data_IF_434160983608
#
_entry.id   IF_434160983608
#
_cell.length_a   1.000
_cell.length_b   1.000
_cell.length_c   1.000
_cell.angle_alpha   90.00
_cell.angle_beta   90.00
_cell.angle_gamma   90.00
#
_symmetry.space_group_name_H-M   'P 1'
#
loop_
_entity.id
_entity.type
_entity.pdbx_description
1 polymer ?
#
# COMPACT_ATOMS: atom_id res chain seq x y z
N UNK A 1 25.18 -4.05 9.47
CA UNK A 1 25.43 -4.74 8.46
C UNK A 1 24.96 -4.49 7.07
N UNK A 2 25.82 -4.68 5.82
CA UNK A 2 25.31 -4.12 4.67
C UNK A 2 23.77 -4.79 4.78
N UNK A 3 22.97 -4.35 3.87
CA UNK A 3 21.56 -4.78 3.68
C UNK A 3 21.36 -6.17 2.76
N UNK A 4 22.31 -6.46 1.93
CA UNK A 4 22.69 -7.64 1.18
C UNK A 4 22.52 -8.56 1.92
N UNK A 5 23.76 -8.46 2.72
CA UNK A 5 24.43 -9.36 3.72
C UNK A 5 23.42 -10.31 4.62
N UNK A 6 22.78 -9.09 5.17
CA UNK A 6 21.17 -9.34 6.15
C UNK A 6 20.69 -10.45 5.37
N UNK A 7 19.80 -10.06 4.69
CA UNK A 7 18.88 -10.34 3.75
C UNK A 7 19.61 -12.10 3.44
N UNK A 8 20.71 -12.13 3.06
CA UNK A 8 21.01 -13.76 2.55
C UNK A 8 20.88 -14.70 4.39
N UNK A 9 21.70 -13.66 5.17
CA UNK A 9 21.71 -14.30 6.65
C UNK A 9 20.26 -14.74 7.48
N UNK A 10 19.34 -13.78 6.94
CA UNK A 10 17.73 -14.14 7.23
C UNK A 10 17.08 -15.61 7.01
N UNK A 11 17.49 -15.38 5.21
CA UNK A 11 16.86 -16.69 4.33
C UNK A 11 17.40 -18.56 5.11
N UNK A 12 19.09 -17.99 5.60
CA UNK A 12 19.72 -18.74 5.96
C UNK A 12 19.13 -19.73 7.58
N UNK A 13 18.46 -18.04 8.10
CA UNK A 13 18.51 -18.90 9.74
C UNK A 13 16.62 -19.09 9.16
N UNK A 14 16.11 -19.14 8.73
CA UNK A 14 14.88 -19.74 8.25
C UNK A 14 15.22 -21.33 7.66
N UNK A 15 16.07 -21.61 6.44
CA UNK A 15 16.32 -22.24 6.19
C UNK A 15 17.07 -23.78 6.97
N UNK A 16 17.48 -23.04 8.46
CA UNK A 16 17.97 -23.94 9.97
C UNK A 16 17.20 -24.51 10.77
N UNK A 17 15.90 -23.22 10.75
CA UNK A 17 14.73 -23.60 11.32
C UNK A 17 13.90 -25.07 11.00
N UNK A 18 13.72 -24.68 9.38
CA UNK A 18 12.79 -26.05 8.44
C UNK A 18 13.45 -27.07 9.19
N UNK A 19 14.96 -26.92 8.74
CA UNK A 19 16.00 -28.19 8.78
C UNK A 19 15.61 -29.37 10.57
N UNK A 20 15.83 -28.04 11.19
CA UNK A 20 15.43 -28.90 12.64
C UNK A 20 14.26 -28.73 12.96
N UNK A 21 13.52 -28.55 12.29
CA UNK A 21 11.85 -28.67 12.60
C UNK A 21 11.31 -28.22 13.62
N UNK A 22 12.04 -26.77 14.52
CA UNK A 22 11.26 -26.29 15.65
C UNK A 22 10.46 -25.27 15.77
N UNK A 23 9.50 -24.91 16.16
CA UNK A 23 8.80 -23.97 16.52
C UNK A 23 9.80 -22.54 16.90
N UNK A 24 9.86 -21.32 16.46
CA UNK A 24 10.50 -20.21 16.62
C UNK A 24 9.42 -19.14 16.96
N UNK A 25 9.75 -18.28 17.55
CA UNK A 25 9.66 -17.20 18.28
C UNK A 25 10.45 -16.14 18.46
N UNK A 26 9.96 -15.29 17.39
CA UNK A 26 11.14 -14.15 16.85
C UNK A 26 10.42 -12.32 17.35
N UNK A 27 10.55 -11.89 17.94
CA UNK A 27 10.61 -10.53 18.41
C UNK A 27 11.47 -9.73 17.78
N UNK A 28 10.85 -8.87 17.13
CA UNK A 28 11.69 -7.60 16.35
C UNK A 28 10.87 -6.41 16.10
N UNK A 29 11.52 -4.96 15.57
CA UNK A 29 11.20 -4.04 15.34
C UNK A 29 11.44 -3.85 13.56
N UNK A 30 11.59 -4.59 12.90
CA UNK A 30 11.85 -4.81 11.63
C UNK A 30 10.97 -5.21 10.89
N UNK A 31 10.50 -5.06 10.02
CA UNK A 31 8.90 -5.26 8.95
C UNK A 31 9.78 -6.02 7.91
N UNK A 32 11.09 -5.83 7.15
CA UNK A 32 11.50 -6.57 6.67
C UNK A 32 12.00 -8.26 6.92
N UNK A 33 12.09 -8.09 8.04
CA UNK A 33 13.11 -9.51 9.17
C UNK A 33 11.15 -10.06 9.45
N UNK A 34 10.45 -9.12 9.87
CA UNK A 34 8.99 -10.19 10.02
C UNK A 34 8.28 -10.41 8.92
N UNK A 35 8.62 -9.87 7.71
CA UNK A 35 7.90 -10.32 6.40
C UNK A 35 8.62 -11.34 5.90
N UNK A 36 9.86 -11.24 5.72
CA UNK A 36 11.20 -12.34 5.01
C UNK A 36 10.91 -13.46 5.83
N UNK A 37 10.91 -13.67 6.83
CA UNK A 37 11.24 -14.33 7.97
C UNK A 37 10.14 -15.55 8.46
N UNK A 38 9.08 -15.07 9.13
CA UNK A 38 7.88 -15.38 9.60
C UNK A 38 6.83 -16.22 8.99
N UNK A 39 6.49 -17.48 9.07
CA UNK A 39 4.72 -17.89 8.59
C UNK A 39 3.75 -17.14 8.72
N UNK A 40 4.06 -16.63 10.26
CA UNK A 40 2.69 -16.18 10.57
C UNK A 40 3.59 -14.61 11.85
N UNK A 41 2.90 -13.06 11.50
CA UNK A 41 2.96 -12.33 11.90
C UNK A 41 1.82 -11.77 12.90
N UNK A 42 2.40 -11.45 14.15
CA UNK A 42 2.03 -10.84 14.68
C UNK A 42 1.84 -9.19 15.27
N UNK A 43 1.04 -8.00 14.73
CA UNK A 43 1.34 -6.97 15.45
C UNK A 43 1.00 -6.41 16.41
N UNK A 44 1.68 -6.35 16.92
CA UNK A 44 1.75 -5.38 18.63
C UNK A 44 1.64 -3.77 19.14
N UNK A 45 0.45 -3.74 19.38
CA UNK A 45 0.60 -2.42 20.28
C UNK A 45 0.23 -2.03 21.29
N UNK A 46 0.43 -0.74 22.17
CA UNK A 46 0.21 -0.65 23.84
C UNK A 46 -0.07 -2.01 24.53
N UNK A 47 0.55 -3.07 24.27
CA UNK A 47 0.51 -4.52 24.47
C UNK A 47 -0.69 -5.72 24.44
N UNK A 48 -1.03 -5.33 23.00
CA UNK A 48 -2.33 -5.84 22.60
C UNK A 48 -1.70 -6.75 21.10
N UNK A 49 -2.63 -7.35 20.80
CA UNK A 49 -2.41 -7.94 19.48
C UNK A 49 -3.47 -7.33 18.53
N UNK A 50 -3.12 -6.51 17.81
CA UNK A 50 -3.75 -5.71 16.97
C UNK A 50 -4.59 -6.55 15.51
N UNK A 51 -3.31 -7.41 15.18
CA UNK A 51 -3.51 -8.34 13.73
C UNK A 51 -2.56 -9.59 13.92
N UNK A 52 -3.34 -11.20 13.50
CA UNK A 52 -2.24 -12.12 13.10
C UNK A 52 -2.70 -12.61 12.13
N UNK A 53 -1.82 -12.75 11.24
CA UNK A 53 -1.70 -13.37 9.48
C UNK A 53 -0.92 -13.57 9.35
N UNK A 54 -0.62 -14.22 7.99
CA UNK A 54 0.41 -14.32 7.32
C UNK A 54 1.12 -12.94 7.01
N UNK A 55 2.43 -12.90 6.79
CA UNK A 55 2.88 -11.88 5.97
C UNK A 55 1.70 -11.06 4.66
N UNK A 56 1.66 -11.96 3.85
CA UNK A 56 0.69 -11.12 2.53
C UNK A 56 -0.49 -10.74 3.50
N UNK A 57 -1.28 -11.27 3.90
CA UNK A 57 -2.57 -10.80 4.74
C UNK A 57 -2.24 -9.44 5.28
N UNK A 58 -1.28 -9.03 6.71
CA UNK A 58 -0.67 -8.35 7.24
C UNK A 58 -0.15 -7.35 6.38
N UNK A 59 0.14 -7.33 5.07
CA UNK A 59 0.29 -6.17 4.30
C UNK A 59 -0.72 -6.02 3.36
N UNK A 60 -1.67 -7.09 2.25
CA UNK A 60 -2.34 -6.50 1.50
C UNK A 60 -3.97 -6.32 2.55
N UNK A 61 -4.20 -6.59 3.17
CA UNK A 61 -5.40 -6.67 4.61
C UNK A 61 -5.36 -6.52 5.83
N UNK A 62 -4.79 -5.01 6.17
CA UNK A 62 -4.83 -4.73 7.18
C UNK A 62 -6.19 -4.23 7.86
N UNK A 63 -5.89 -4.73 8.94
CA UNK A 63 -7.10 -4.88 10.06
C UNK A 63 -7.52 -3.26 10.30
N UNK A 64 -6.25 -2.54 10.44
CA UNK A 64 -6.71 -1.27 10.84
C UNK A 64 -5.80 -0.21 10.27
N UNK A 65 -6.21 1.37 10.13
CA UNK A 65 -5.49 1.65 9.72
C UNK A 65 -3.90 2.44 10.34
N UNK A 66 -3.94 1.51 11.82
CA UNK A 66 -2.67 1.75 12.13
C UNK A 66 -1.55 0.45 11.71
N UNK A 67 -2.09 -0.73 11.64
CA UNK A 67 -1.34 -1.71 11.11
C UNK A 67 -1.41 -1.44 9.65
N UNK A 68 -2.40 -0.88 8.45
CA UNK A 68 -1.75 -0.02 7.34
C UNK A 68 -0.92 0.62 7.51
N UNK A 69 -0.15 1.67 8.16
CA UNK A 69 0.62 2.51 8.26
C UNK A 69 2.15 2.16 8.66
N UNK A 70 1.65 0.97 9.76
CA UNK A 70 2.93 0.25 10.35
C UNK A 70 3.35 -0.87 9.55
N UNK A 71 3.34 -1.13 8.86
CA UNK A 71 3.65 -1.83 7.74
C UNK A 71 4.14 -1.72 6.57
N UNK A 72 3.91 -0.39 6.06
CA UNK A 72 4.74 0.34 5.17
C UNK A 72 4.01 1.41 4.59
N UNK A 73 4.99 1.98 3.64
CA UNK A 73 4.17 3.25 3.17
C UNK A 73 2.76 2.84 2.44
N UNK A 74 1.93 4.23 2.95
CA UNK A 74 0.43 3.86 2.31
C UNK A 74 -0.30 5.53 1.83
N UNK A 75 -0.84 5.45 1.30
CA UNK A 75 -1.63 6.11 0.87
C UNK A 75 -3.21 6.04 1.55
N UNK A 76 -3.87 7.08 2.36
CA UNK A 76 -4.82 6.85 3.33
C UNK A 76 -6.00 8.19 2.85
N UNK A 77 -7.10 7.96 2.43
CA UNK A 77 -7.82 8.80 1.89
C UNK A 77 -9.06 8.23 3.03
N UNK A 78 -9.18 9.32 3.78
CA UNK A 78 -10.39 9.44 4.84
C UNK A 78 -11.74 9.78 3.97
N UNK A 79 -13.02 8.99 4.13
CA UNK A 79 -13.99 9.52 3.26
C UNK A 79 -15.66 8.72 4.08
N UNK A 80 -16.22 8.98 3.25
CA UNK A 80 -17.89 8.97 3.64
C UNK A 80 -18.20 7.58 3.01
N UNK A 81 -18.19 6.02 3.57
CA UNK A 81 -19.25 4.91 2.40
C UNK A 81 -20.32 5.36 2.14
N UNK A 82 -20.29 5.46 0.77
CA UNK A 82 -21.98 6.10 0.10
C UNK A 82 -22.21 5.07 -0.64
N UNK A 83 -21.88 3.80 -0.39
CA UNK A 83 -22.19 2.34 -1.31
C UNK A 83 -21.98 1.87 -0.62
N UNK A 84 -22.71 0.23 0.30
CA UNK A 84 -22.03 -0.69 0.28
C UNK A 84 -22.90 -1.69 0.11
N UNK A 85 -22.45 -2.58 -0.88
CA UNK A 85 -23.17 -3.83 -1.91
C UNK A 85 -22.38 -5.09 -1.30
N UNK A 86 -23.35 -5.92 -1.78
CA UNK A 86 -22.63 -7.62 -1.57
C UNK A 86 -21.06 -7.77 -2.36
N UNK A 87 -21.07 -6.72 -3.71
CA UNK A 87 -20.19 -7.15 -5.07
C UNK A 87 -19.26 -5.22 -5.06
N UNK A 88 -19.57 -4.53 -4.08
CA UNK A 88 -18.69 -3.55 -4.32
C UNK A 88 -19.32 -2.48 -2.89
N UNK A 89 -18.26 -1.55 -3.01
CA UNK A 89 -17.80 -0.50 -1.80
C UNK A 89 -18.08 1.10 -2.60
N UNK A 90 -18.33 2.01 -2.41
CA UNK A 90 -17.98 3.24 -2.66
C UNK A 90 -17.79 4.21 -1.58
N UNK A 91 -16.54 5.06 -1.54
CA UNK A 91 -15.96 6.01 -0.55
C UNK A 91 -16.32 7.27 -1.80
N UNK A 92 -16.67 8.44 -0.71
CA UNK A 92 -16.89 9.70 -1.34
C UNK A 92 -15.52 10.09 -0.41
N UNK A 93 -14.73 10.94 -0.29
CA UNK A 93 -13.24 11.52 -0.18
C UNK A 93 -13.39 12.81 -0.49
N UNK A 94 -12.79 13.65 0.46
CA UNK A 94 -12.94 15.46 0.21
C UNK A 94 -11.20 15.14 -0.50
N UNK A 95 -10.68 14.66 -0.72
CA UNK A 95 -8.93 14.41 -1.03
C UNK A 95 -9.29 14.07 -2.66
N UNK A 96 -9.90 13.51 -3.19
CA UNK A 96 -10.35 13.20 -4.38
C UNK A 96 -11.34 13.76 -4.89
N UNK A 97 -11.29 13.76 -6.57
CA UNK A 97 -12.44 14.50 -7.48
C UNK A 97 -13.26 13.02 -7.47
N UNK A 98 -13.52 12.07 -7.17
CA UNK A 98 -14.40 11.01 -7.87
C UNK A 98 -14.62 10.12 -6.29
N UNK A 99 -15.75 9.90 -6.08
CA UNK A 99 -15.71 8.14 -5.24
C UNK A 99 -14.44 7.35 -5.64
N UNK A 100 -13.71 6.75 -4.65
CA UNK A 100 -13.22 5.46 -4.88
C UNK A 100 -14.30 4.20 -5.17
N UNK A 101 -13.75 3.65 -5.98
CA UNK A 101 -14.77 2.19 -6.22
C UNK A 101 -13.94 1.10 -5.90
N UNK A 102 -14.78 0.30 -5.02
CA UNK A 102 -13.73 -1.23 -4.30
C UNK A 102 -15.11 -2.03 -4.95
N UNK A 103 -14.02 -2.99 -5.73
CA UNK A 103 -15.02 -4.43 -6.12
C UNK A 103 -15.30 -5.79 -5.66
N UNK A 104 -15.41 -5.09 -3.77
CA UNK A 104 -16.04 -6.17 -2.72
C UNK A 104 -16.96 -5.13 -1.62
N UNK A 105 -17.66 -5.89 -1.39
CA UNK A 105 -18.81 -5.18 -0.08
C UNK A 105 -17.21 -4.75 1.10
N UNK A 106 -18.02 -4.30 2.61
CA UNK A 106 -17.44 -4.35 3.57
C UNK A 106 -17.95 -4.81 4.64
N UNK A 107 -19.85 -4.19 4.57
CA UNK A 107 -20.40 -5.12 5.44
C UNK A 107 -21.96 -4.22 4.53
N UNK A 108 -22.84 -4.84 5.18
CA UNK A 108 -24.33 -4.45 4.33
C UNK A 108 -25.12 -3.41 5.40
N UNK A 109 -24.10 -2.26 6.19
CA UNK A 109 -24.42 -1.44 7.42
C UNK A 109 -23.45 -0.48 7.53
N UNK A 110 -22.29 -0.56 6.47
CA UNK A 110 -21.26 0.51 6.54
C UNK A 110 -22.00 1.96 5.71
N UNK A 111 -23.11 2.02 5.00
CA UNK A 111 -23.18 3.20 4.51
C UNK A 111 -24.02 4.29 5.71
N UNK A 112 -23.67 5.73 5.57
CA UNK A 112 -23.65 6.64 6.05
C UNK A 112 -21.92 6.65 7.15
N UNK A 113 -21.04 5.66 7.17
CA UNK A 113 -19.83 5.69 8.10
C UNK A 113 -18.42 6.38 7.73
N UNK A 114 -17.97 6.82 8.05
CA UNK A 114 -16.83 7.39 8.29
C UNK A 114 -15.90 6.23 7.83
N UNK A 115 -15.02 5.94 7.14
CA UNK A 115 -14.18 4.40 6.31
C UNK A 115 -12.77 5.39 6.13
N UNK A 116 -11.80 4.54 5.80
CA UNK A 116 -10.36 4.95 5.41
C UNK A 116 -10.03 3.71 4.39
N UNK A 117 -9.79 4.64 3.19
CA UNK A 117 -9.54 4.02 2.16
C UNK A 117 -7.97 3.64 2.16
N UNK A 118 -7.25 2.68 1.54
CA UNK A 118 -5.55 2.61 1.95
C UNK A 118 -5.27 2.03 0.75
N UNK A 119 -4.18 2.49 0.17
CA UNK A 119 -3.43 2.09 -1.10
C UNK A 119 -2.68 1.93 -1.48
N UNK A 120 -1.35 1.07 -1.23
CA UNK A 120 -0.26 1.33 -1.35
C UNK A 120 0.37 1.44 -2.97
N UNK A 121 1.30 2.29 -2.67
CA UNK A 121 2.08 3.09 -3.63
C UNK A 121 2.16 2.43 -4.72
N UNK A 122 3.03 1.08 -4.57
CA UNK A 122 3.06 0.12 -5.77
C UNK A 122 1.82 -0.64 -6.65
N UNK A 123 0.88 -0.35 -6.45
CA UNK A 123 -0.22 -0.76 -6.30
C UNK A 123 -1.27 1.09 -7.35
N UNK A 124 0.13 1.81 -7.64
CA UNK A 124 -0.64 2.84 -8.34
C UNK A 124 -0.06 3.07 -9.98
N UNK A 125 -0.44 2.94 -10.95
CA UNK A 125 -0.08 3.31 -12.15
C UNK A 125 0.19 5.10 -11.75
N UNK A 126 1.06 5.49 -12.99
CA UNK A 126 0.86 6.70 -13.52
C UNK A 126 1.15 7.24 -14.95
N UNK A 127 -0.08 6.89 -15.50
CA UNK A 127 0.12 7.75 -16.69
C UNK A 127 -0.08 8.98 -17.41
N UNK A 128 0.58 9.16 -18.48
CA UNK A 128 0.24 10.53 -18.66
C UNK A 128 -1.20 11.02 -19.79
N UNK A 129 -1.74 10.22 -19.96
CA UNK A 129 -2.95 10.30 -20.53
C UNK A 129 -3.91 9.75 -19.88
N UNK A 130 -5.40 10.18 -20.00
CA UNK A 130 -6.44 9.81 -18.64
C UNK A 130 -6.21 8.22 -18.84
N UNK A 131 -6.73 7.72 -18.19
CA UNK A 131 -7.43 6.23 -17.80
C UNK A 131 -8.56 6.08 -18.62
N UNK A 132 -8.44 5.07 -19.35
CA UNK A 132 -9.93 4.38 -19.74
C UNK A 132 -11.10 4.11 -18.64
N UNK A 133 -10.44 3.85 -17.15
CA UNK A 133 -11.23 3.37 -16.31
C UNK A 133 -12.39 4.51 -15.95
N UNK A 134 -13.39 4.12 -15.61
CA UNK A 134 -14.41 4.49 -15.13
C UNK A 134 -14.61 4.80 -13.78
N UNK A 135 -13.61 4.48 -12.77
CA UNK A 135 -13.51 4.35 -11.59
C UNK A 135 -12.23 5.00 -11.05
N UNK A 136 -11.50 4.27 -10.93
CA UNK A 136 -10.29 4.76 -10.07
C UNK A 136 -9.71 5.74 -10.86
N UNK A 137 -9.19 6.80 -10.65
CA UNK A 137 -8.15 7.80 -11.05
C UNK A 137 -8.53 9.25 -11.08
N UNK A 138 -7.28 9.71 -10.54
CA UNK A 138 -7.00 11.23 -10.27
C UNK A 138 -6.38 12.07 -11.22
N UNK A 139 -6.10 12.85 -11.27
CA UNK A 139 -5.56 13.84 -12.03
C UNK A 139 -4.69 14.98 -11.00
N UNK A 140 -3.62 15.31 -11.62
CA UNK A 140 -2.56 15.45 -10.57
C UNK A 140 -1.34 16.16 -11.18
N UNK A 141 -0.25 16.53 -10.31
CA UNK A 141 1.23 17.44 -11.36
C UNK A 141 1.96 16.76 -10.27
N UNK A 142 3.43 16.39 -11.13
CA UNK A 142 4.30 15.82 -10.25
C UNK A 142 4.88 16.53 -9.68
N UNK A 143 5.49 16.94 -8.45
CA UNK A 143 5.71 17.73 -7.13
C UNK A 143 7.16 17.24 -6.63
N UNK A 144 7.44 15.85 -6.66
CA UNK A 144 8.59 15.47 -6.67
C UNK A 144 9.02 14.27 -6.67
N UNK A 145 10.14 13.93 -6.98
CA UNK A 145 10.71 12.24 -7.17
C UNK A 145 11.75 12.14 -6.74
N UNK A 146 11.87 10.80 -5.48
CA UNK A 146 12.90 10.17 -5.05
C UNK A 146 13.62 8.85 -5.84
N UNK A 147 14.63 9.07 -6.36
CA UNK A 147 15.23 8.13 -7.19
C UNK A 147 16.09 7.19 -6.11
N UNK A 148 15.62 5.80 -5.88
CA UNK A 148 15.62 4.78 -4.93
C UNK A 148 16.58 3.68 -5.55
N UNK A 149 16.76 3.84 -6.90
CA UNK A 149 17.90 2.84 -7.61
C UNK A 149 17.17 1.72 -8.56
N UNK A 150 16.39 0.81 -7.71
CA UNK A 150 15.59 -0.19 -7.72
C UNK A 150 14.42 0.08 -8.71
N UNK A 151 13.73 1.75 -7.65
CA UNK A 151 12.57 2.05 -7.71
C UNK A 151 12.50 3.85 -7.69
N UNK A 152 11.50 4.38 -8.22
CA UNK A 152 11.47 5.32 -7.95
C UNK A 152 9.85 5.94 -7.54
N UNK A 153 9.83 6.81 -5.90
CA UNK A 153 9.17 7.45 -5.60
C UNK A 153 8.35 8.33 -5.81
N UNK A 154 7.37 8.72 -6.88
CA UNK A 154 6.60 9.70 -7.00
C UNK A 154 5.88 10.43 -6.17
N UNK A 155 6.22 11.58 -5.65
CA UNK A 155 4.60 12.71 -5.33
C UNK A 155 4.02 13.60 -6.13
N UNK A 156 2.73 13.35 -5.86
CA UNK A 156 1.97 13.46 -7.06
C UNK A 156 1.05 14.45 -6.19
N UNK A 157 0.68 16.06 -6.25
CA UNK A 157 -0.24 16.57 -6.03
C UNK A 157 -1.17 16.86 -7.08
N UNK A 158 -2.36 16.66 -6.42
CA UNK A 158 -4.17 16.77 -6.94
C UNK A 158 -4.46 18.14 -6.70
N UNK A 159 -5.53 18.19 -7.20
CA UNK A 159 -6.25 19.71 -7.32
C UNK A 159 -6.69 20.00 -6.21
N UNK A 160 -7.18 19.28 -5.15
CA UNK A 160 -7.36 19.10 -3.70
C UNK A 160 -6.50 19.61 -2.78
N UNK A 161 -4.92 19.54 -3.41
CA UNK A 161 -4.03 19.47 -2.58
C UNK A 161 -3.30 18.30 -1.88
N UNK A 162 -4.05 17.40 -2.14
CA UNK A 162 -3.72 16.06 -2.02
C UNK A 162 -2.56 15.33 -2.37
N UNK A 163 -1.27 15.12 -1.60
CA UNK A 163 -0.45 14.49 -2.10
C UNK A 163 -0.39 12.54 -1.90
N UNK A 164 -0.50 12.26 -3.47
CA UNK A 164 -0.56 10.56 -3.89
C UNK A 164 0.84 10.49 -3.39
N UNK A 165 1.62 9.31 -3.07
CA UNK A 165 2.73 8.61 -3.62
C UNK A 165 2.51 7.53 -4.50
N UNK A 166 3.54 7.77 -5.27
CA UNK A 166 3.64 6.01 -6.63
C UNK A 166 4.77 5.51 -6.57
N UNK A 167 4.87 4.04 -6.46
CA UNK A 167 6.51 3.69 -6.33
C UNK A 167 6.32 2.72 -7.84
N UNK A 168 7.22 3.33 -8.78
CA UNK A 168 7.19 3.26 -9.93
C UNK A 168 8.88 2.11 -9.98
N UNK A 169 8.67 0.84 -10.29
CA UNK A 169 10.00 0.16 -10.68
C UNK A 169 10.71 0.54 -11.54
N UNK A 170 11.90 0.80 -11.75
CA UNK A 170 13.07 1.27 -12.55
C UNK A 170 13.69 0.08 -13.11
N UNK A 171 12.93 -0.53 -14.35
CA UNK A 171 13.35 -1.48 -15.10
C UNK A 171 13.63 -1.12 -16.38
N UNK A 172 13.59 0.29 -16.74
CA UNK A 172 14.09 0.68 -18.07
C UNK A 172 15.33 1.90 -17.88
N UNK A 173 16.30 1.33 -18.66
CA UNK A 173 17.10 2.76 -18.15
C UNK A 173 16.95 3.99 -18.98
N UNK A 174 16.26 4.06 -19.85
CA UNK A 174 15.13 5.27 -20.65
C UNK A 174 13.78 4.99 -21.14
N UNK A 175 12.75 5.31 -20.39
CA UNK A 175 11.61 5.29 -20.37
C UNK A 175 10.94 6.70 -20.82
N UNK A 176 10.28 6.67 -20.96
CA UNK A 176 9.27 8.34 -20.99
C UNK A 176 8.49 7.86 -19.80
N UNK A 177 9.32 8.71 -18.90
CA UNK A 177 8.76 8.68 -17.80
C UNK A 177 8.57 10.28 -17.41
N UNK A 178 7.07 10.40 -15.79
CA UNK A 178 6.77 11.69 -15.95
C UNK A 178 8.27 12.15 -14.80
N UNK A 179 8.27 13.23 -15.35
CA UNK A 179 9.44 14.31 -14.72
C UNK A 179 8.76 15.48 -13.40
N UNK A 180 9.45 16.47 -12.95
CA UNK A 180 8.74 17.14 -11.92
C UNK A 180 7.83 18.38 -13.16
N UNK A 181 6.62 18.58 -12.00
CA UNK A 181 5.68 19.80 -12.74
C UNK A 181 5.27 19.14 -14.31
N UNK A 182 5.50 17.31 -14.18
CA UNK A 182 4.54 16.97 -15.38
C UNK A 182 3.22 16.70 -15.02
N UNK A 183 1.58 17.08 -16.17
CA UNK A 183 0.46 16.98 -16.16
C UNK A 183 0.66 14.99 -15.98
N UNK A 184 -0.02 14.36 -15.15
CA UNK A 184 -0.20 13.04 -15.06
C UNK A 184 -1.36 12.54 -14.62
N UNK A 185 -1.68 11.80 -14.44
CA UNK A 185 -2.81 10.86 -13.71
C UNK A 185 -2.14 9.61 -12.80
N UNK A 186 -2.88 9.40 -11.83
CA UNK A 186 -2.73 8.72 -10.73
C UNK A 186 -3.94 7.64 -11.11
N UNK A 187 -3.34 6.18 -11.21
CA UNK A 187 -4.21 5.13 -11.98
C UNK A 187 -4.43 4.01 -11.01
N UNK A 188 -5.44 3.23 -10.54
CA UNK A 188 -5.27 2.43 -9.91
C UNK A 188 -6.67 1.23 -10.00
N UNK A 189 -6.59 0.37 -9.61
CA UNK A 189 -7.26 -0.68 -9.68
C UNK A 189 -8.51 -0.58 -8.91
N UNK A 190 -9.36 -1.67 -9.08
CA UNK A 190 -10.60 -1.49 -7.98
C UNK A 190 -10.92 -2.57 -6.95
N UNK A 191 -9.80 -3.39 -7.01
CA UNK A 191 -9.61 -4.29 -5.54
C UNK A 191 -8.34 -4.03 -4.88
#
# INVERSE_FOLDING_TARGET
LDKKLRTEMQLEVVEIIEQVGVTCIMVTHDQEEAMTMADRVAIMADGWIEQVGSPVDIYESPASRMVAEFVGTVNLFEGEIIEDAADHCRIESPALSRPIYIDHGITTQAVDRRGWAALRPEKIWLPREQPSSEYNWEAGKVDDIAYLGGYSLYYVRTASGQMIKVSMANTERRGDRPTWEDSVYVYWENH
#
